data_IF_392411279716
#
_entry.id   IF_392411279716
#
_cell.length_a   1.000
_cell.length_b   1.000
_cell.length_c   1.000
_cell.angle_alpha   90.00
_cell.angle_beta   90.00
_cell.angle_gamma   90.00
#
_symmetry.space_group_name_H-M   'P 1'
#
loop_
_entity.id
_entity.type
_entity.pdbx_description
1 polymer ?
#
# COMPACT_ATOMS: atom_id res chain seq x y z
N UNK A 1 -5.75 5.30 12.89
CA UNK A 1 -6.31 6.41 12.71
C UNK A 1 -6.84 6.03 11.27
N UNK A 2 -7.53 6.89 11.06
CA UNK A 2 -7.99 5.90 8.94
C UNK A 2 -8.28 7.90 8.80
N UNK A 3 -7.26 7.95 7.28
CA UNK A 3 -7.79 8.66 6.72
C UNK A 3 -8.64 8.71 5.65
N UNK A 4 -9.87 8.66 5.66
CA UNK A 4 -10.90 8.20 4.89
C UNK A 4 -12.09 9.70 4.39
N UNK A 5 -11.43 10.25 3.28
CA UNK A 5 -12.49 11.38 2.96
C UNK A 5 -13.85 11.23 2.40
N UNK A 6 -13.64 9.99 1.77
CA UNK A 6 -15.63 10.08 1.54
C UNK A 6 -16.43 9.18 2.82
N UNK A 7 -17.68 9.29 2.44
CA UNK A 7 -18.63 9.11 3.52
C UNK A 7 -18.50 7.46 3.85
N UNK A 8 -18.05 6.49 5.09
CA UNK A 8 -18.22 5.15 5.45
C UNK A 8 -18.50 5.32 6.36
N UNK A 9 -20.14 4.95 6.67
CA UNK A 9 -20.55 5.02 8.05
C UNK A 9 -20.05 4.02 9.16
N UNK A 10 -20.13 2.99 8.18
CA UNK A 10 -19.13 1.92 9.33
C UNK A 10 -18.06 2.24 9.86
N UNK A 11 -17.32 2.98 9.33
CA UNK A 11 -16.20 3.11 10.16
C UNK A 11 -16.31 4.15 11.18
N UNK A 12 -16.92 4.68 11.51
CA UNK A 12 -17.50 5.31 12.94
C UNK A 12 -18.01 4.58 14.22
N UNK A 13 -17.77 3.26 13.67
CA UNK A 13 -18.29 1.73 14.59
C UNK A 13 -17.11 1.30 15.11
N UNK A 14 -15.85 1.89 14.36
CA UNK A 14 -14.83 0.62 14.19
C UNK A 14 -13.79 1.08 15.81
N UNK A 15 -14.12 2.55 16.03
CA UNK A 15 -13.43 3.22 16.95
C UNK A 15 -12.21 4.21 17.02
N UNK A 16 -11.96 3.62 15.98
CA UNK A 16 -10.74 3.98 15.00
C UNK A 16 -10.86 5.74 14.86
N UNK A 17 -10.00 6.93 15.54
CA UNK A 17 -10.03 8.11 14.69
C UNK A 17 -10.30 8.44 13.74
N UNK A 18 -11.16 8.58 13.00
CA UNK A 18 -11.58 9.61 11.47
C UNK A 18 -11.13 10.52 11.15
N UNK A 19 -10.23 10.90 9.89
CA UNK A 19 -9.90 12.46 9.41
C UNK A 19 -10.53 12.23 8.01
N UNK A 20 -11.51 13.02 7.66
CA UNK A 20 -12.69 13.08 6.76
C UNK A 20 -12.06 14.10 5.84
N UNK A 21 -10.86 13.65 5.43
CA UNK A 21 -10.24 14.53 4.06
C UNK A 21 -9.41 13.94 3.47
N UNK A 22 -9.11 14.16 1.85
CA UNK A 22 -8.09 14.06 1.85
C UNK A 22 -6.59 13.82 1.95
N UNK A 23 -5.68 12.58 1.66
CA UNK A 23 -4.37 12.82 2.31
C UNK A 23 -3.55 13.40 1.80
N UNK A 24 -3.72 14.42 0.65
CA UNK A 24 -2.89 14.92 -0.18
C UNK A 24 -2.87 16.46 0.69
N UNK A 25 -4.03 16.56 1.39
CA UNK A 25 -4.52 17.85 2.52
C UNK A 25 -3.80 17.67 4.05
N UNK A 26 -3.74 16.57 4.17
CA UNK A 26 -2.87 16.83 5.36
C UNK A 26 -1.32 17.20 5.61
N UNK A 27 -1.19 17.80 6.69
CA UNK A 27 0.14 17.88 6.85
C UNK A 27 1.05 17.08 7.29
N UNK A 28 2.32 17.09 6.54
CA UNK A 28 3.54 16.75 6.38
C UNK A 28 3.78 15.72 7.80
N UNK A 29 3.95 17.25 8.93
CA UNK A 29 4.42 16.74 10.80
C UNK A 29 3.21 15.45 10.80
N UNK A 30 2.19 15.31 10.10
CA UNK A 30 1.16 14.36 10.77
C UNK A 30 1.86 12.84 10.61
N UNK A 31 2.12 12.32 9.59
CA UNK A 31 3.19 11.29 9.09
C UNK A 31 4.27 11.69 10.00
N UNK A 32 5.28 12.71 10.18
CA UNK A 32 6.28 12.78 10.78
C UNK A 32 5.88 12.28 12.46
N UNK A 33 4.80 11.80 12.75
CA UNK A 33 4.53 11.15 14.02
C UNK A 33 5.12 9.35 14.02
N UNK A 34 5.36 8.94 12.78
CA UNK A 34 5.41 7.08 12.50
C UNK A 34 6.84 7.36 13.08
N UNK A 35 6.78 6.44 14.00
CA UNK A 35 8.46 5.65 14.64
C UNK A 35 8.54 4.45 13.95
N UNK A 36 9.95 4.01 14.08
CA UNK A 36 9.94 2.70 13.76
C UNK A 36 9.14 1.74 14.31
N UNK A 37 9.03 0.59 13.33
CA UNK A 37 8.18 -0.48 13.50
C UNK A 37 6.59 0.06 13.59
N UNK A 38 5.93 1.25 13.18
CA UNK A 38 4.77 1.34 12.67
C UNK A 38 4.33 1.28 11.60
N UNK A 39 3.32 1.19 11.25
CA UNK A 39 2.89 0.72 10.11
C UNK A 39 1.73 1.90 9.17
N UNK A 40 2.32 2.36 7.83
CA UNK A 40 1.24 3.13 7.35
C UNK A 40 0.82 2.47 6.14
N UNK A 41 -0.62 2.27 6.26
CA UNK A 41 -1.53 1.36 5.57
C UNK A 41 -2.05 2.04 4.23
N UNK A 42 -1.41 1.84 2.70
CA UNK A 42 -1.59 2.75 1.97
C UNK A 42 -2.66 1.68 0.73
N UNK A 43 -3.76 2.22 0.72
CA UNK A 43 -5.34 2.01 -0.28
C UNK A 43 -5.97 2.93 -1.15
N UNK A 44 -4.76 3.55 -2.17
CA UNK A 44 -5.33 4.73 -2.81
C UNK A 44 -6.09 4.30 -3.59
N UNK A 45 -6.55 5.15 -4.58
CA UNK A 45 -7.51 5.60 -6.58
C UNK A 45 -6.50 4.31 -7.10
N UNK A 46 -5.40 4.05 -6.74
CA UNK A 46 -4.84 3.08 -7.81
C UNK A 46 -4.06 3.69 -9.15
N UNK A 47 -5.12 4.91 -9.44
CA UNK A 47 -4.67 5.75 -10.69
C UNK A 47 -4.12 6.98 -10.24
N UNK A 48 -2.85 7.11 -11.31
CA UNK A 48 -2.10 8.15 -11.02
C UNK A 48 -2.85 9.33 -12.05
N UNK A 49 -3.35 10.52 -11.64
CA UNK A 49 -3.76 11.67 -12.08
C UNK A 49 -2.89 13.03 -11.60
N UNK A 50 -2.95 14.16 -12.17
CA UNK A 50 -2.33 15.24 -11.96
C UNK A 50 -2.96 15.64 -10.00
N UNK A 51 -1.58 15.83 -9.27
CA UNK A 51 -2.23 16.21 -7.71
C UNK A 51 -2.94 14.90 -6.97
N UNK A 52 -3.09 14.02 -7.55
CA UNK A 52 -3.89 13.04 -6.78
C UNK A 52 -2.62 12.16 -5.79
N UNK A 53 -3.77 11.34 -4.85
CA UNK A 53 -3.24 10.64 -4.05
C UNK A 53 -1.64 10.05 -4.60
N UNK A 54 -2.11 8.68 -5.31
CA UNK A 54 -1.10 8.31 -5.72
C UNK A 54 0.17 8.68 -5.97
N UNK A 55 0.31 9.82 -6.44
CA UNK A 55 1.25 10.95 -6.34
C UNK A 55 2.36 11.34 -5.41
N UNK A 56 1.29 12.09 -4.71
CA UNK A 56 1.65 12.40 -3.33
C UNK A 56 2.04 11.69 -2.45
N UNK A 57 1.51 10.16 -2.19
CA UNK A 57 2.07 9.51 -1.72
C UNK A 57 3.48 9.00 -2.03
N UNK A 58 3.90 8.78 -3.63
CA UNK A 58 4.76 8.19 -3.91
C UNK A 58 6.07 9.38 -3.54
N UNK A 59 5.80 10.62 -4.38
CA UNK A 59 6.73 11.98 -4.41
C UNK A 59 6.72 12.67 -2.97
N UNK A 60 6.15 12.23 -2.58
CA UNK A 60 5.65 13.39 -1.27
C UNK A 60 6.00 12.83 0.24
N UNK A 61 4.94 12.55 0.49
CA UNK A 61 4.51 11.31 1.97
C UNK A 61 5.90 10.59 1.82
N UNK A 62 6.32 9.22 1.54
CA UNK A 62 6.95 7.86 1.39
C UNK A 62 8.41 8.35 1.55
N UNK A 63 8.73 10.00 0.78
CA UNK A 63 10.12 10.15 1.13
C UNK A 63 10.28 11.32 2.70
N UNK A 64 8.97 11.46 3.13
CA UNK A 64 8.85 12.18 4.14
C UNK A 64 9.26 11.40 5.63
N UNK A 65 8.97 9.79 5.61
CA UNK A 65 8.59 8.85 6.31
C UNK A 65 10.08 8.88 7.11
N UNK A 66 10.24 8.57 8.53
CA UNK A 66 10.83 8.01 9.18
C UNK A 66 11.78 6.53 8.63
N UNK A 67 12.91 6.48 9.36
CA UNK A 67 13.93 5.31 9.07
C UNK A 67 12.92 4.14 9.92
N UNK A 68 12.43 2.98 9.33
CA UNK A 68 11.93 1.47 9.81
C UNK A 68 10.98 1.79 10.00
N UNK A 69 9.95 2.88 9.05
CA UNK A 69 8.16 2.62 9.09
C UNK A 69 8.39 1.35 7.81
N UNK A 70 7.37 1.25 8.64
CA UNK A 70 6.64 -0.12 7.59
C UNK A 70 5.06 0.43 6.53
N UNK A 71 5.76 0.28 5.14
CA UNK A 71 4.40 0.22 4.09
C UNK A 71 3.97 -1.05 3.59
N UNK A 72 2.61 -0.76 4.06
CA UNK A 72 1.83 -1.75 2.99
C UNK A 72 0.98 -0.81 1.78
N UNK A 73 1.58 -1.08 0.78
CA UNK A 73 0.53 -1.25 -0.81
C UNK A 73 -0.34 -2.18 -1.00
N UNK A 74 -2.17 -1.87 -0.92
CA UNK A 74 -3.25 -2.65 -1.17
C UNK A 74 -2.87 -2.50 -2.14
N UNK A 75 -3.09 -3.77 -3.42
CA UNK A 75 -3.50 -4.18 -4.80
C UNK A 75 -2.54 -4.34 -5.25
N UNK A 76 -1.24 -4.84 -4.48
CA UNK A 76 -0.10 -5.37 -5.51
C UNK A 76 0.13 -6.79 -6.07
N UNK A 77 0.75 -7.11 -7.25
CA UNK A 77 0.67 -7.98 -7.36
C UNK A 77 2.28 -8.56 -7.64
N UNK A 78 3.14 -7.59 -7.57
CA UNK A 78 4.48 -7.56 -8.21
C UNK A 78 5.16 -8.27 -7.44
N UNK A 79 5.96 -9.36 -8.32
CA UNK A 79 6.52 -9.15 -9.72
C UNK A 79 5.95 -9.78 -10.74
N UNK A 80 4.21 -10.14 -10.50
CA UNK A 80 3.40 -10.47 -11.36
C UNK A 80 2.65 -9.27 -12.18
N UNK A 81 2.08 -9.11 -13.33
CA UNK A 81 1.41 -7.84 -13.73
C UNK A 81 -0.11 -7.89 -13.33
N UNK A 82 -1.01 -7.20 -13.27
CA UNK A 82 -2.33 -7.08 -12.89
C UNK A 82 -2.87 -8.10 -13.56
N UNK A 83 -4.08 -8.74 -12.89
CA UNK A 83 -4.90 -9.81 -13.37
C UNK A 83 -5.95 -9.56 -14.72
N UNK A 84 -5.43 -10.43 -15.44
CA UNK A 84 -6.41 -10.59 -16.96
C UNK A 84 -7.84 -9.82 -16.71
N UNK A 85 -8.67 -10.52 -15.16
CA UNK A 85 -9.97 -9.69 -15.21
C UNK A 85 -9.84 -8.67 -14.64
N UNK A 86 -9.04 -8.18 -14.12
CA UNK A 86 -8.92 -6.11 -13.80
C UNK A 86 -8.93 -5.38 -15.61
N UNK A 87 -7.47 -5.86 -16.07
CA UNK A 87 -7.19 -4.98 -17.53
C UNK A 87 -8.18 -5.50 -18.15
N UNK A 88 -8.65 -6.01 -18.87
CA UNK A 88 -8.99 -6.72 -19.96
C UNK A 88 -10.52 -6.77 -20.24
N UNK A 89 -11.28 -7.32 -18.92
CA UNK A 89 -13.00 -7.30 -18.38
C UNK A 89 -12.93 -6.21 -17.94
N UNK A 90 -12.78 -5.58 -16.66
CA UNK A 90 -13.22 -4.78 -15.90
C UNK A 90 -12.39 -2.87 -16.28
N UNK A 91 -11.60 -3.26 -17.02
CA UNK A 91 -10.57 -2.09 -17.43
C UNK A 91 -10.27 -1.23 -16.43
N UNK A 92 -9.91 -1.47 -15.73
CA UNK A 92 -9.02 -0.66 -14.46
C UNK A 92 -8.25 -0.09 -15.19
N UNK A 93 -7.99 1.20 -15.21
CA UNK A 93 -7.00 1.43 -15.54
C UNK A 93 -5.47 2.19 -14.35
N UNK A 94 -5.56 1.22 -13.44
CA UNK A 94 -4.48 0.70 -12.59
C UNK A 94 -3.22 0.95 -12.79
N UNK A 95 -2.58 1.73 -12.08
CA UNK A 95 -0.83 2.01 -12.72
C UNK A 95 -0.27 2.38 -11.68
N UNK A 96 -0.42 2.23 -10.52
CA UNK A 96 0.54 2.96 -9.05
C UNK A 96 1.20 1.41 -9.17
N UNK A 97 1.04 0.22 -9.41
CA UNK A 97 1.93 -0.74 -9.45
C UNK A 97 3.45 -0.50 -10.22
N UNK A 98 2.91 0.08 -11.72
CA UNK A 98 4.15 0.12 -11.76
C UNK A 98 5.08 1.76 -11.76
N UNK A 99 3.89 2.41 -10.96
CA UNK A 99 4.89 3.58 -10.35
C UNK A 99 5.46 2.80 -8.97
N UNK A 100 4.96 1.74 -8.41
CA UNK A 100 5.96 1.38 -7.20
C UNK A 100 6.95 0.47 -7.50
N UNK A 101 7.22 -0.55 -8.90
CA UNK A 101 8.05 -1.16 -9.14
C UNK A 101 9.15 0.41 -10.21
N UNK A 102 9.24 1.35 -10.14
CA UNK A 102 10.12 2.26 -10.76
C UNK A 102 10.72 2.72 -9.28
N UNK A 103 9.63 3.26 -8.42
CA UNK A 103 9.80 3.78 -7.08
C UNK A 103 10.59 3.12 -6.09
N UNK A 104 10.88 1.61 -6.47
CA UNK A 104 11.89 0.72 -5.92
C UNK A 104 12.78 0.22 -7.16
N UNK A 105 12.88 0.40 -8.32
CA UNK A 105 14.14 0.42 -8.99
C UNK A 105 15.18 1.51 -8.53
N UNK A 106 16.52 0.64 -8.25
CA UNK A 106 17.52 1.80 -7.88
C UNK A 106 17.39 2.36 -6.79
N UNK A 107 16.72 2.62 -5.71
CA UNK A 107 16.23 2.85 -5.00
C UNK A 107 16.72 2.27 -3.39
N UNK A 108 17.80 2.35 -3.02
CA UNK A 108 18.06 1.32 -1.64
C UNK A 108 17.91 2.09 -0.51
N UNK A 109 16.53 3.43 -0.41
CA UNK A 109 16.26 3.87 0.73
C UNK A 109 15.16 2.52 1.35
N UNK A 110 14.72 2.34 -0.03
CA UNK A 110 13.35 1.15 0.40
C UNK A 110 13.91 -0.17 0.49
N UNK A 111 13.18 -1.56 1.25
CA UNK A 111 13.88 -2.40 1.39
C UNK A 111 12.30 -3.02 1.39
N UNK A 112 11.99 -4.30 0.01
CA UNK A 112 10.99 -4.95 0.24
C UNK A 112 10.79 -6.51 1.77
N UNK A 113 10.13 -6.10 2.40
CA UNK A 113 9.58 -7.32 3.50
C UNK A 113 8.95 -8.27 3.43
N UNK A 114 7.62 -8.11 2.34
CA UNK A 114 6.93 -9.04 2.05
C UNK A 114 5.81 -8.51 0.80
N UNK A 115 6.44 -9.52 -0.31
CA UNK A 115 5.83 -9.26 -1.26
C UNK A 115 4.61 -10.56 -1.51
N UNK A 116 3.66 -10.61 -1.34
CA UNK A 116 2.46 -11.19 -0.75
C UNK A 116 2.36 -12.26 -1.74
N UNK A 117 2.06 -11.53 -3.39
CA UNK A 117 1.73 -12.28 -3.92
C UNK A 117 2.68 -13.30 -4.41
N UNK A 118 3.85 -13.11 -4.75
CA UNK A 118 5.34 -13.41 -4.85
C UNK A 118 5.47 -14.82 -4.12
N UNK A 119 5.15 -14.57 -2.54
CA UNK A 119 5.47 -15.23 -1.22
C UNK A 119 4.30 -16.95 -1.71
N UNK A 120 3.32 -16.21 -2.00
CA UNK A 120 2.16 -17.44 -2.09
C UNK A 120 2.28 -18.27 -3.49
N UNK A 121 2.92 -17.59 -4.32
CA UNK A 121 2.82 -18.33 -5.38
C UNK A 121 4.50 -19.32 -5.51
N UNK A 122 5.51 -18.61 -4.64
CA UNK A 122 6.91 -19.42 -5.22
C UNK A 122 7.34 -20.21 -3.60
N UNK A 123 6.20 -19.57 -2.39
CA UNK A 123 6.57 -20.00 -0.95
C UNK A 123 5.31 -20.17 -0.38
N UNK A 124 4.08 -21.18 -1.04
CA UNK A 124 2.88 -21.29 -0.84
C UNK A 124 3.15 -21.80 1.04
N UNK A 125 3.55 -22.80 0.84
CA UNK A 125 3.60 -23.52 3.02
C UNK A 125 4.10 -22.45 3.87
N UNK A 126 5.14 -21.78 3.58
CA UNK A 126 5.49 -21.34 4.50
C UNK A 126 4.98 -19.63 4.40
N UNK A 127 4.47 -18.77 3.15
CA UNK A 127 3.02 -18.17 3.31
C UNK A 127 1.80 -18.75 4.31
N UNK A 128 1.58 -19.87 3.97
CA UNK A 128 0.07 -20.55 4.58
C UNK A 128 0.45 -20.58 6.20
N UNK A 129 1.37 -21.06 6.78
CA UNK A 129 1.88 -21.21 8.01
C UNK A 129 2.31 -20.35 8.79
N UNK A 130 2.31 -19.13 7.92
CA UNK A 130 2.07 -17.49 8.75
C UNK A 130 1.50 -16.87 8.69
N UNK A 131 0.41 -16.99 7.97
CA UNK A 131 -1.23 -16.52 7.71
C UNK A 131 -2.16 -16.90 8.16
N UNK A 132 -2.31 -17.25 9.37
CA UNK A 132 -3.38 -18.34 10.32
C UNK A 132 -5.18 -17.96 9.56
N UNK A 133 -5.67 -16.98 8.91
CA UNK A 133 -7.06 -16.73 8.67
C UNK A 133 -7.07 -16.68 6.72
N UNK A 134 -5.27 -17.12 6.28
CA UNK A 134 -5.39 -17.40 4.92
C UNK A 134 -6.66 -18.25 4.34
N UNK A 135 -7.70 -18.29 3.67
CA UNK A 135 -8.73 -18.99 3.63
C UNK A 135 -8.99 -19.98 1.81
N UNK A 136 -7.49 -19.52 1.42
CA UNK A 136 -7.00 -20.27 -0.31
C UNK A 136 -8.64 -19.81 -1.01
N UNK A 137 -9.14 -19.11 -0.85
CA UNK A 137 -10.18 -18.63 -2.15
C UNK A 137 -9.63 -17.54 -2.88
N UNK A 138 -8.92 -16.49 -2.28
CA UNK A 138 -8.06 -15.41 -3.17
C UNK A 138 -6.71 -15.20 -2.83
N UNK A 139 -5.88 -15.69 -3.82
CA UNK A 139 -4.76 -15.04 -4.14
C UNK A 139 -4.22 -13.31 -3.01
N UNK A 140 -3.22 -13.67 -2.33
CA UNK A 140 -2.94 -12.25 -1.37
C UNK A 140 -2.67 -11.30 -2.57
N UNK A 141 -3.07 -9.89 -2.16
CA UNK A 141 -2.71 -8.58 -3.19
C UNK A 141 -2.07 -7.49 -2.33
N UNK A 142 -0.98 -7.90 -2.05
CA UNK A 142 -0.21 -6.49 -1.22
C UNK A 142 1.49 -6.42 -1.15
N UNK A 143 2.29 -5.45 -0.94
CA UNK A 143 3.42 -5.49 -1.12
C UNK A 143 3.86 -4.52 0.27
N UNK A 144 4.85 -4.95 1.14
CA UNK A 144 5.07 -4.61 2.21
C UNK A 144 6.59 -4.06 2.02
N UNK A 145 7.21 -2.75 2.33
CA UNK A 145 8.69 -2.13 2.04
C UNK A 145 8.37 -1.29 3.68
N UNK A 146 10.01 -1.15 3.93
CA UNK A 146 10.42 -0.54 5.15
C UNK A 146 11.75 0.47 4.49
N UNK A 147 11.39 1.65 5.11
CA UNK A 147 12.27 2.63 5.53
C UNK A 147 13.85 2.29 5.71
N UNK A 148 14.69 2.40 5.11
CA UNK A 148 15.95 1.60 5.42
C UNK A 148 16.94 2.36 6.04
N UNK A 149 17.17 3.94 5.47
CA UNK A 149 17.93 5.13 5.34
C UNK A 149 17.14 6.33 5.14
#
# INVERSE_FOLDING_TARGET
>A
MCIEPFEMPWLEKTGAVIIRRPVEEIDKSFFAQLERGDILFIDSSHVIRPQGDVLYEYLELLPSLKVGVIVHIHDIFSPKDYMDLWVKEEVRLWNEQYLLEAFLTSNSHWKIIGALNYLYHNHFEQFKNSCPFFDNINQPVSLYIEKVN
#
